data_IF_616419880485
#
_entry.id   IF_616419880485
#
_cell.length_a   1.000
_cell.length_b   1.000
_cell.length_c   1.000
_cell.angle_alpha   90.00
_cell.angle_beta   90.00
_cell.angle_gamma   90.00
#
_symmetry.space_group_name_H-M   'P 1'
#
loop_
_entity.id
_entity.type
_entity.pdbx_description
1 polymer ?
#
# COMPACT_ATOMS: atom_id res chain seq x y z
N UNK A 1 21.75 19.41 19.71
CA UNK A 1 20.55 18.71 19.26
C UNK A 1 20.17 18.58 17.84
N UNK A 2 19.55 17.57 16.88
CA UNK A 2 20.03 17.36 15.50
C UNK A 2 18.84 17.83 14.66
N UNK A 3 19.19 19.21 13.78
CA UNK A 3 18.48 19.89 13.10
C UNK A 3 17.80 18.94 12.04
N UNK A 4 18.16 17.75 11.92
CA UNK A 4 17.93 16.67 10.91
C UNK A 4 16.55 16.18 10.52
N UNK A 5 15.66 16.11 11.99
CA UNK A 5 14.23 15.90 12.02
C UNK A 5 13.23 16.93 11.70
N UNK A 6 13.49 18.21 11.53
CA UNK A 6 12.81 19.19 11.60
C UNK A 6 12.23 18.98 10.52
N UNK A 7 10.49 18.73 9.85
CA UNK A 7 10.19 18.66 8.82
C UNK A 7 9.84 19.54 8.01
N UNK A 8 10.09 20.02 6.79
CA UNK A 8 10.17 21.02 6.05
C UNK A 8 8.70 21.89 5.42
N UNK A 9 8.69 19.94 4.73
CA UNK A 9 7.34 20.02 3.69
C UNK A 9 6.61 18.51 4.00
N UNK A 10 5.37 18.91 4.28
CA UNK A 10 4.64 17.35 3.87
C UNK A 10 3.55 17.44 2.79
N UNK A 11 3.08 16.92 1.98
CA UNK A 11 2.54 16.73 0.90
C UNK A 11 1.54 15.26 0.99
N UNK A 12 0.04 15.50 0.94
CA UNK A 12 -0.21 14.34 0.67
C UNK A 12 -1.64 14.52 -0.65
N UNK A 13 -1.80 13.85 -1.04
CA UNK A 13 -2.25 13.71 -2.70
C UNK A 13 -3.44 12.44 -2.27
N UNK A 14 -4.86 13.16 -3.11
CA UNK A 14 -5.98 11.56 -3.26
C UNK A 14 -5.36 11.85 -5.16
N UNK A 15 -5.50 10.56 -5.24
CA UNK A 15 -5.26 10.38 -6.64
C UNK A 15 -6.85 9.82 -7.34
N UNK A 16 -7.22 10.44 -8.59
CA UNK A 16 -8.48 9.51 -9.12
C UNK A 16 -8.22 8.21 -9.21
N UNK A 17 -9.54 7.67 -7.87
CA UNK A 17 -9.96 6.03 -8.23
C UNK A 17 -11.32 5.46 -8.59
N UNK A 18 -12.13 6.92 -8.83
CA UNK A 18 -13.61 6.35 -8.54
C UNK A 18 -13.53 5.27 -7.27
N UNK A 19 -14.88 3.97 -7.27
CA UNK A 19 -14.62 3.37 -6.40
C UNK A 19 -13.69 2.72 -5.96
N UNK A 20 -12.79 2.75 -5.40
CA UNK A 20 -10.96 2.50 -4.37
C UNK A 20 -10.66 3.45 -4.19
N UNK A 21 -9.26 2.71 -3.44
CA UNK A 21 -8.14 3.91 -2.77
C UNK A 21 -6.94 3.93 -3.66
N UNK A 22 -6.60 5.32 -3.71
CA UNK A 22 -5.12 5.68 -4.29
C UNK A 22 -4.80 7.04 -3.91
N UNK A 23 -3.40 7.12 -2.67
CA UNK A 23 -3.23 8.48 -2.38
C UNK A 23 -1.94 7.80 -2.38
N UNK A 24 -1.21 9.18 -1.81
CA UNK A 24 0.24 9.11 -1.82
C UNK A 24 0.81 10.29 -1.43
N UNK A 25 1.96 10.07 -0.34
CA UNK A 25 2.68 11.69 0.17
C UNK A 25 4.28 11.22 0.08
N UNK A 26 4.54 12.80 0.68
CA UNK A 26 6.04 12.79 1.18
C UNK A 26 6.19 13.93 1.91
N UNK A 27 7.17 13.41 3.05
CA UNK A 27 7.59 13.68 4.15
C UNK A 27 9.14 14.21 3.55
N UNK A 28 9.44 15.48 4.06
CA UNK A 28 10.76 16.58 3.41
C UNK A 28 11.58 16.81 4.70
N UNK A 29 12.61 16.23 5.17
CA UNK A 29 13.21 17.18 6.74
C UNK A 29 14.87 16.98 5.64
N UNK A 30 14.95 18.36 6.47
CA UNK A 30 16.79 18.80 5.90
C UNK A 30 18.09 17.23 5.41
N UNK A 31 17.67 16.86 4.13
CA UNK A 31 18.69 15.76 3.77
C UNK A 31 18.16 14.59 2.92
N UNK A 32 16.40 14.42 3.22
CA UNK A 32 15.91 13.43 2.81
C UNK A 32 14.36 13.70 2.78
N UNK A 33 13.86 13.22 2.08
CA UNK A 33 12.67 12.40 1.42
C UNK A 33 11.84 11.25 1.99
N UNK A 34 10.77 11.23 2.63
CA UNK A 34 10.62 9.95 2.66
C UNK A 34 9.26 9.89 1.80
N UNK A 35 9.20 8.67 0.73
CA UNK A 35 7.71 9.10 -0.34
C UNK A 35 7.18 7.80 0.28
N UNK A 36 5.54 8.23 0.34
CA UNK A 36 4.80 6.84 0.95
C UNK A 36 3.32 6.73 -0.21
N UNK A 37 2.89 5.40 -0.33
CA UNK A 37 1.92 5.92 -1.24
C UNK A 37 0.76 4.90 -0.04
N UNK A 38 -0.51 4.73 0.27
CA UNK A 38 -1.79 4.11 0.32
C UNK A 38 -2.61 3.69 -0.20
N UNK A 39 -2.81 2.35 -0.18
CA UNK A 39 -3.65 1.63 -1.40
C UNK A 39 -3.29 2.72 -2.83
N UNK A 40 -3.68 1.45 -4.27
CA UNK A 40 -3.74 1.86 -5.19
C UNK A 40 -4.47 0.64 -6.05
N UNK A 41 -5.84 1.22 -5.76
CA UNK A 41 -7.05 0.39 -6.25
C UNK A 41 -8.26 0.82 -6.83
N UNK A 42 -8.96 0.18 -7.45
CA UNK A 42 -9.79 0.63 -8.07
C UNK A 42 -11.22 -0.55 -8.68
N UNK A 43 -12.37 -0.59 -8.34
CA UNK A 43 -13.27 -1.58 -8.67
C UNK A 43 -13.86 -1.64 -9.75
N UNK A 44 -13.07 -0.23 -11.10
CA UNK A 44 -13.96 0.29 -11.91
C UNK A 44 -12.48 -0.38 -12.72
N UNK A 45 -12.69 -0.17 -14.23
CA UNK A 45 -11.72 -0.55 -15.31
C UNK A 45 -10.31 0.13 -14.71
N UNK A 46 -8.87 -1.30 -14.21
CA UNK A 46 -7.81 -0.48 -13.76
C UNK A 46 -6.90 0.58 -14.85
N UNK A 47 -7.12 0.39 -15.52
CA UNK A 47 -6.81 1.69 -16.46
C UNK A 47 -6.79 2.97 -16.39
N UNK A 48 -7.99 3.55 -15.42
CA UNK A 48 -8.18 4.91 -15.11
C UNK A 48 -6.93 5.30 -14.06
N UNK A 49 -6.29 4.52 -13.51
CA UNK A 49 -5.24 4.53 -12.73
C UNK A 49 -4.08 5.02 -13.19
N UNK A 50 -3.46 4.76 -14.97
CA UNK A 50 -2.61 4.89 -15.50
C UNK A 50 -1.99 6.15 -15.25
N UNK A 51 -2.83 6.86 -15.66
CA UNK A 51 -2.29 8.51 -15.55
C UNK A 51 -2.32 8.98 -14.28
N UNK A 52 -2.96 8.91 -13.17
CA UNK A 52 -2.58 8.83 -11.85
C UNK A 52 -1.70 8.16 -11.30
N UNK A 53 -0.74 6.79 -11.61
CA UNK A 53 0.13 6.43 -11.14
C UNK A 53 1.76 6.93 -12.19
N UNK A 54 1.19 7.57 -13.46
CA UNK A 54 2.33 8.05 -14.26
C UNK A 54 2.72 9.35 -13.32
N UNK A 55 1.41 9.76 -13.19
CA UNK A 55 1.79 11.62 -12.57
C UNK A 55 2.30 11.42 -11.00
N UNK A 56 2.16 10.10 -10.21
CA UNK A 56 2.75 9.83 -8.96
C UNK A 56 4.02 9.46 -8.51
N UNK A 57 5.00 8.69 -10.30
CA UNK A 57 5.87 8.08 -10.39
C UNK A 57 6.93 9.35 -10.62
N UNK A 58 6.31 10.04 -11.05
CA UNK A 58 7.27 11.47 -11.75
C UNK A 58 7.49 12.46 -10.25
N UNK A 59 6.80 12.22 -9.65
CA UNK A 59 7.02 13.11 -7.91
C UNK A 59 7.79 12.50 -7.48
N UNK A 60 8.16 10.84 -7.49
CA UNK A 60 9.12 10.09 -6.87
C UNK A 60 10.51 10.63 -7.11
N UNK A 61 11.38 10.81 -5.96
CA UNK A 61 12.63 11.02 -6.47
C UNK A 61 13.38 9.65 -6.24
N UNK A 62 14.34 9.62 -7.62
CA UNK A 62 15.30 8.12 -7.48
C UNK A 62 14.57 7.31 -7.98
N UNK A 63 13.08 7.58 -8.64
CA UNK A 63 12.29 6.24 -8.72
C UNK A 63 11.97 5.22 -7.41
N UNK A 64 12.28 6.06 -6.34
CA UNK A 64 12.63 5.10 -5.02
C UNK A 64 10.77 5.59 -4.50
N UNK A 65 9.91 4.70 -3.81
CA UNK A 65 9.15 4.39 -3.14
C UNK A 65 9.67 4.02 -1.71
N UNK A 66 9.40 4.71 -0.38
CA UNK A 66 9.98 4.44 0.56
C UNK A 66 8.67 3.32 1.36
N UNK A 67 7.84 3.85 1.27
CA UNK A 67 6.42 2.77 1.59
C UNK A 67 5.09 2.33 0.41
N UNK A 68 4.97 1.34 0.72
CA UNK A 68 3.74 0.91 -0.26
C UNK A 68 2.95 0.52 0.83
N UNK A 69 1.73 1.04 1.46
CA UNK A 69 0.87 0.77 2.86
C UNK A 69 -0.16 -0.02 1.95
N UNK A 70 -1.05 -1.08 2.26
CA UNK A 70 -2.15 -1.75 1.63
C UNK A 70 -2.73 -2.14 2.62
N UNK A 71 -3.78 -1.41 2.83
CA UNK A 71 -4.87 -1.19 3.83
C UNK A 71 -5.40 -2.80 4.17
N UNK A 72 -6.10 -3.48 2.99
CA UNK A 72 -6.65 -4.71 3.11
C UNK A 72 -6.43 -5.11 1.55
N UNK A 73 -6.71 -6.54 1.32
CA UNK A 73 -6.31 -7.58 -0.22
C UNK A 73 -7.26 -7.52 -0.79
N UNK A 74 -8.12 -6.51 -0.49
CA UNK A 74 -9.23 -6.15 -1.76
C UNK A 74 -9.09 -5.69 -3.12
N UNK A 75 -9.94 -5.71 -4.80
CA UNK A 75 -9.56 -5.40 -5.81
C UNK A 75 -9.41 -3.90 -5.64
N UNK A 76 -10.33 -3.51 -4.66
CA UNK A 76 -10.60 -1.58 -4.90
C UNK A 76 -9.28 -0.89 -4.29
N UNK A 77 -8.61 -1.69 -3.57
CA UNK A 77 -7.51 -1.11 -2.81
C UNK A 77 -6.41 -2.21 -3.36
N UNK A 78 -6.13 -2.84 -4.60
CA UNK A 78 -4.70 -3.21 -4.99
C UNK A 78 -4.68 -3.56 -5.90
N UNK A 79 -6.07 -3.37 -7.20
CA UNK A 79 -5.54 -3.52 -8.43
C UNK A 79 -4.60 -2.85 -9.51
N UNK A 80 -4.45 -1.89 -8.64
CA UNK A 80 -3.26 -0.62 -9.47
C UNK A 80 -1.55 -1.31 -9.24
N UNK A 81 -1.48 -2.33 -8.14
CA UNK A 81 -0.32 -2.21 -7.67
C UNK A 81 0.82 -2.67 -8.67
N UNK A 82 0.19 -3.76 -9.42
CA UNK A 82 0.79 -4.83 -10.40
C UNK A 82 1.60 -3.41 -11.33
N UNK A 83 0.72 -2.38 -11.78
CA UNK A 83 1.08 -0.81 -12.48
C UNK A 83 2.01 -0.19 -11.72
N UNK A 84 1.67 0.20 -10.85
CA UNK A 84 2.37 0.94 -9.84
C UNK A 84 3.99 0.64 -9.32
N UNK A 85 3.99 -0.76 -9.24
CA UNK A 85 5.50 -1.48 -9.09
C UNK A 85 6.64 -1.03 -10.28
N UNK A 86 6.07 -0.94 -11.36
CA UNK A 86 6.66 -1.09 -12.78
C UNK A 86 8.00 0.26 -12.69
N UNK A 87 9.01 0.32 -13.04
CA UNK A 87 9.94 1.59 -13.07
C UNK A 87 10.27 1.74 -11.94
N UNK A 88 9.91 1.57 -10.50
CA UNK A 88 10.32 2.00 -9.42
C UNK A 88 10.75 0.79 -8.18
N UNK A 89 11.37 1.57 -7.52
CA UNK A 89 11.86 0.54 -5.99
C UNK A 89 11.41 0.54 -5.53
N UNK A 90 10.54 0.04 -4.84
CA UNK A 90 9.74 -0.56 -3.46
C UNK A 90 10.44 -0.78 -2.27
N UNK A 91 10.92 -0.08 -1.54
CA UNK A 91 11.69 -0.27 0.08
C UNK A 91 11.11 -1.17 0.97
N UNK A 92 9.80 -0.98 1.14
CA UNK A 92 8.82 -1.07 2.23
C UNK A 92 7.58 -1.77 1.96
N UNK A 93 7.28 -3.03 2.23
CA UNK A 93 5.88 -3.01 2.02
C UNK A 93 4.50 -3.37 3.45
N UNK A 94 4.19 -2.55 3.71
CA UNK A 94 3.08 -2.78 5.06
C UNK A 94 1.64 -3.45 4.49
N UNK A 95 1.17 -4.19 5.39
CA UNK A 95 0.44 -5.38 4.88
C UNK A 95 0.00 -4.94 7.03
N UNK A 96 -1.37 -4.81 6.78
CA UNK A 96 -2.34 -5.40 8.30
C UNK A 96 -2.17 -6.96 8.57
N UNK A 97 -2.07 -7.27 9.52
CA UNK A 97 -1.64 -8.73 9.86
C UNK A 97 -3.30 -9.39 10.35
N UNK A 98 -3.58 -10.63 9.95
CA UNK A 98 -4.98 -11.11 10.21
C UNK A 98 -4.34 -12.68 10.92
N UNK A 99 -4.14 -13.31 11.46
CA UNK A 99 -3.77 -14.51 11.28
C UNK A 99 -4.79 -14.91 10.55
N UNK A 100 -4.21 -16.41 10.06
CA UNK A 100 -4.90 -17.49 8.97
C UNK A 100 -6.17 -17.34 9.60
N UNK A 101 -6.96 -17.88 10.15
CA UNK A 101 -8.41 -18.15 10.88
C UNK A 101 -9.19 -16.85 10.45
N UNK A 102 -8.30 -15.59 10.79
CA UNK A 102 -8.98 -14.67 10.51
C UNK A 102 -9.42 -14.00 8.87
N UNK A 103 -8.28 -14.42 8.42
CA UNK A 103 -8.64 -14.29 7.13
C UNK A 103 -9.16 -14.78 6.45
N UNK A 104 -9.91 -16.27 6.74
CA UNK A 104 -10.55 -17.50 6.44
C UNK A 104 -11.92 -16.87 6.74
N UNK A 105 -12.06 -16.47 7.88
CA UNK A 105 -12.88 -15.79 8.54
C UNK A 105 -13.79 -14.55 7.51
N UNK A 106 -12.81 -13.48 7.20
CA UNK A 106 -13.44 -12.42 6.50
C UNK A 106 -13.71 -13.21 5.04
N UNK A 107 -12.75 -14.18 4.37
CA UNK A 107 -12.89 -14.19 3.03
C UNK A 107 -14.21 -15.12 2.80
N UNK A 108 -14.66 -15.59 3.96
CA UNK A 108 -16.31 -16.28 3.92
C UNK A 108 -16.83 -15.39 3.87
N UNK A 109 -16.96 -14.67 4.64
CA UNK A 109 -18.18 -13.61 4.84
C UNK A 109 -18.17 -12.01 4.23
N UNK A 110 -17.06 -11.98 2.84
CA UNK A 110 -17.23 -11.47 1.76
C UNK A 110 -17.02 -12.14 1.07
N UNK A 111 -17.46 -13.28 0.97
CA UNK A 111 -18.39 -14.00 -0.46
C UNK A 111 -16.70 -13.73 -1.48
N UNK A 112 -15.31 -14.24 -1.06
CA UNK A 112 -14.12 -14.29 -1.52
C UNK A 112 -14.33 -15.61 -2.49
N UNK A 113 -13.91 -16.09 -3.50
CA UNK A 113 -13.92 -17.23 -3.83
C UNK A 113 -13.37 -18.09 -5.10
N UNK A 114 -12.56 -19.10 -5.45
CA UNK A 114 -11.65 -19.34 -6.46
C UNK A 114 -10.32 -19.09 -5.82
N UNK A 115 -9.82 -18.27 -7.02
CA UNK A 115 -8.42 -17.18 -6.76
C UNK A 115 -8.54 -16.26 -5.77
N UNK A 116 -9.15 -15.36 -6.10
CA UNK A 116 -9.44 -14.26 -5.39
C UNK A 116 -9.06 -14.27 -3.55
N UNK A 117 -9.80 -15.80 -3.33
CA UNK A 117 -10.17 -16.49 -2.02
C UNK A 117 -8.44 -16.37 -1.27
N UNK A 118 -7.32 -17.36 -2.39
CA UNK A 118 -6.15 -17.74 -2.19
C UNK A 118 -5.28 -16.48 -1.84
N UNK A 119 -5.57 -15.21 -2.96
CA UNK A 119 -4.97 -14.03 -2.85
C UNK A 119 -5.06 -13.10 -1.51
N UNK A 120 -6.66 -13.19 -1.03
CA UNK A 120 -6.85 -12.69 0.21
C UNK A 120 -6.46 -13.43 1.35
N UNK A 121 -6.01 -14.96 1.32
CA UNK A 121 -5.70 -15.67 2.32
C UNK A 121 -4.06 -15.61 2.76
N UNK A 122 -3.42 -15.77 1.17
CA UNK A 122 -1.90 -15.62 1.11
C UNK A 122 -1.25 -14.12 0.53
N UNK A 123 -1.94 -13.21 0.88
CA UNK A 123 -1.66 -11.69 0.14
C UNK A 123 0.03 -11.66 0.25
N UNK A 124 0.97 -11.99 0.50
CA UNK A 124 2.28 -11.70 0.81
C UNK A 124 2.65 -12.92 -0.61
N UNK A 125 2.03 -13.94 -0.72
CA UNK A 125 2.96 -14.95 -1.70
C UNK A 125 1.96 -14.79 -3.07
N UNK A 126 0.31 -13.62 -2.94
CA UNK A 126 -0.02 -13.16 -3.90
C UNK A 126 1.06 -11.99 -4.46
N UNK A 127 1.32 -10.93 -3.87
CA UNK A 127 2.38 -9.78 -4.40
C UNK A 127 3.88 -10.55 -4.90
N UNK A 128 4.59 -11.64 -3.68
CA UNK A 128 6.02 -12.15 -4.70
C UNK A 128 5.02 -12.78 -5.72
N UNK A 129 4.43 -13.81 -6.13
CA UNK A 129 3.60 -14.36 -7.19
C UNK A 129 3.71 -13.19 -8.66
N UNK A 130 3.22 -11.96 -7.80
CA UNK A 130 3.10 -10.53 -9.21
C UNK A 130 4.47 -10.10 -9.46
N UNK A 131 5.30 -10.38 -8.61
CA UNK A 131 6.62 -10.16 -9.20
C UNK A 131 6.91 -8.66 -8.11
N UNK A 132 6.26 -8.31 -7.59
CA UNK A 132 6.28 -7.11 -6.25
C UNK A 132 7.58 -7.54 -5.49
N UNK A 133 8.71 -6.74 -5.51
CA UNK A 133 9.86 -7.46 -4.93
C UNK A 133 9.80 -6.08 -3.80
N UNK A 134 9.62 -6.04 -2.35
CA UNK A 134 10.37 -5.54 -1.42
C UNK A 134 11.66 -5.46 -1.05
N UNK A 135 12.48 -4.69 -0.39
CA UNK A 135 13.76 -5.45 0.67
C UNK A 135 12.89 -5.67 2.06
N UNK A 136 11.89 -5.00 2.75
CA UNK A 136 11.08 -5.13 3.95
C UNK A 136 9.58 -5.59 4.12
N UNK A 137 9.19 -6.38 4.55
CA UNK A 137 7.93 -6.84 4.79
C UNK A 137 7.22 -6.32 6.25
N UNK A 138 6.74 -5.45 6.46
CA UNK A 138 5.86 -4.93 7.95
C UNK A 138 4.81 -5.59 8.02
N UNK A 139 4.60 -5.79 8.62
CA UNK A 139 3.39 -6.75 9.26
C UNK A 139 2.27 -5.70 10.64
N UNK A 140 1.41 -5.25 10.73
CA UNK A 140 1.23 -4.41 11.43
C UNK A 140 -0.03 -5.41 12.24
N UNK A 141 0.31 -5.96 13.66
CA UNK A 141 -0.68 -6.84 14.24
C UNK A 141 -1.09 -5.82 15.12
N UNK A 142 -2.57 -6.30 15.23
CA UNK A 142 -3.14 -5.43 16.31
C UNK A 142 -2.05 -5.89 17.92
N UNK A 143 -1.60 -5.53 18.68
CA UNK A 143 -1.55 -5.34 20.13
C UNK A 143 -2.63 -5.98 20.76
N UNK A 144 -2.98 -6.64 20.86
CA UNK A 144 -4.32 -7.40 21.92
C UNK A 144 -4.31 -6.45 23.06
N UNK A 145 -3.36 -5.96 23.24
CA UNK A 145 -3.64 -4.83 24.35
C UNK A 145 -3.94 -3.40 24.10
N UNK A 146 -5.23 -3.52 23.32
CA UNK A 146 -5.99 -2.02 23.14
C UNK A 146 -6.07 -1.42 24.37
N UNK A 147 -5.60 -0.36 24.86
CA UNK A 147 -6.02 -0.21 26.12
C UNK A 147 -7.35 0.60 25.92
N UNK A 148 -8.18 0.50 26.68
CA UNK A 148 -9.45 1.17 25.99
C UNK A 148 -9.05 2.68 26.46
N UNK A 149 -10.10 3.65 25.07
CA UNK A 149 -9.80 4.76 25.37
C UNK A 149 -10.62 5.16 26.36
N UNK A 150 -9.98 6.04 27.55
CA UNK A 150 -10.40 6.45 28.51
C UNK A 150 -11.22 7.85 27.94
#
# INVERSE_FOLDING_TARGET
MSLSYQIQRAIYQFWPAKQGLFTSGQVQTLGKTFSWVYDCGTSSKVAILDQPIKEMKQSLPNERLDLLAISHFHKDHKSGIDRLRKDITIENILLPYYSLWQRLVMAVLLGYEGKDLIEYIYPLQALHKKGIKAKNVIIVTKNLKSAKPT
#
